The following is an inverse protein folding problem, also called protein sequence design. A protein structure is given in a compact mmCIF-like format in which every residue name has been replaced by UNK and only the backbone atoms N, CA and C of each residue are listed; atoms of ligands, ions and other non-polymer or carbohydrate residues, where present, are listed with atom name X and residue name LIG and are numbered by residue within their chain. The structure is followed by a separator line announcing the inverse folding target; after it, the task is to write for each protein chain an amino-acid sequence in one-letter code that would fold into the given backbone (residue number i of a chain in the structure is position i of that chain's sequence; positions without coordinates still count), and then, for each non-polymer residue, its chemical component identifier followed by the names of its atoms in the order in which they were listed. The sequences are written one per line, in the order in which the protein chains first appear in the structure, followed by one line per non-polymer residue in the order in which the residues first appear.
data_IF_957084433115
#
_entry.id   IF_957084433115
#
_cell.length_a   1.000
_cell.length_b   1.000
_cell.length_c   1.000
_cell.angle_alpha   90.00
_cell.angle_beta   90.00
_cell.angle_gamma   90.00
#
_symmetry.space_group_name_H-M   'P 1'
#
loop_
_entity.id
_entity.type
_entity.pdbx_description
1 polymer ?
#
# COMPACT_ATOMS: atom_id res chain seq x y z
N UNK A 1 20.69 0.44 18.31
CA UNK A 1 20.69 -0.96 17.46
C UNK A 1 20.01 -1.61 18.06
N UNK A 2 19.06 -2.59 18.03
CA UNK A 2 18.18 -3.39 18.50
C UNK A 2 18.62 -4.71 18.42
N UNK A 3 18.15 -5.35 19.71
CA UNK A 3 18.58 -6.60 20.30
C UNK A 3 18.86 -7.75 18.97
N UNK A 4 17.79 -7.49 18.15
CA UNK A 4 17.56 -8.54 16.94
C UNK A 4 18.89 -8.27 16.00
N UNK A 5 19.32 -7.44 15.68
CA UNK A 5 20.25 -6.97 15.09
C UNK A 5 21.54 -7.73 15.28
N UNK A 6 21.93 -7.58 16.36
CA UNK A 6 22.88 -8.28 17.25
C UNK A 6 23.44 -10.11 16.81
N UNK A 7 21.80 -10.21 17.19
CA UNK A 7 22.02 -11.51 17.56
C UNK A 7 21.60 -13.02 15.92
N UNK A 8 21.16 -12.49 15.03
CA UNK A 8 21.32 -12.86 13.74
C UNK A 8 21.81 -11.85 12.77
N UNK A 9 22.98 -11.66 12.02
CA UNK A 9 23.97 -10.86 11.28
C UNK A 9 23.22 -11.23 9.95
N UNK A 10 23.19 -12.67 9.67
CA UNK A 10 22.52 -13.17 8.67
C UNK A 10 20.86 -12.25 7.95
N UNK A 11 20.11 -12.24 8.68
CA UNK A 11 18.95 -11.63 8.76
C UNK A 11 18.96 -10.01 8.45
N UNK A 12 19.91 -9.66 8.62
CA UNK A 12 20.25 -8.24 8.05
C UNK A 12 20.70 -7.50 6.92
N UNK A 13 21.33 -8.82 6.77
CA UNK A 13 21.45 -8.99 4.95
C UNK A 13 20.25 -9.66 3.99
N UNK A 14 19.31 -10.60 4.56
CA UNK A 14 18.00 -10.97 4.24
C UNK A 14 16.60 -10.31 4.07
N UNK A 15 17.00 -8.80 4.76
CA UNK A 15 15.91 -8.32 4.39
C UNK A 15 15.57 -7.22 3.28
N UNK A 16 16.61 -7.36 2.60
CA UNK A 16 17.13 -6.51 1.21
C UNK A 16 16.24 -7.69 0.04
N UNK A 17 15.05 -7.52 0.05
CA UNK A 17 13.92 -8.22 -0.42
C UNK A 17 13.67 -6.76 -1.31
N UNK A 18 14.19 -6.27 -2.76
CA UNK A 18 13.78 -5.37 -3.26
C UNK A 18 12.03 -5.43 -3.72
N UNK A 19 11.33 -4.71 -2.53
CA UNK A 19 10.09 -4.46 -2.80
C UNK A 19 9.93 -3.80 -4.41
N UNK A 20 9.98 -4.37 -5.65
CA UNK A 20 10.05 -3.96 -6.86
C UNK A 20 8.29 -4.15 -7.02
N UNK A 21 8.09 -3.03 -7.60
CA UNK A 21 6.54 -2.42 -7.85
C UNK A 21 6.38 -3.25 -8.80
N UNK A 22 5.40 -3.89 -8.98
CA UNK A 22 4.20 -4.47 -10.71
C UNK A 22 3.82 -3.06 -11.39
N UNK A 23 4.51 -3.48 -12.51
CA UNK A 23 3.39 -2.41 -13.06
C UNK A 23 2.94 -2.70 -14.50
N UNK A 24 1.54 -2.47 -14.78
CA UNK A 24 0.42 -3.43 -15.54
C UNK A 24 0.45 -2.40 -16.74
N UNK A 25 1.00 -2.39 -17.65
CA UNK A 25 0.49 -1.46 -18.93
C UNK A 25 -0.80 -1.51 -18.84
N UNK A 26 -1.63 -2.70 -19.16
CA UNK A 26 -2.86 -2.84 -20.26
C UNK A 26 -3.69 -1.26 -19.28
N UNK A 27 -3.96 -1.25 -18.25
CA UNK A 27 -4.69 -0.51 -17.61
C UNK A 27 -4.26 0.50 -16.31
N UNK A 28 -4.39 2.08 -16.36
CA UNK A 28 -4.71 3.05 -15.80
C UNK A 28 -5.62 2.91 -15.05
N UNK A 29 -5.15 3.26 -13.32
CA UNK A 29 -3.95 3.29 -12.97
C UNK A 29 -2.81 1.86 -13.13
N UNK A 30 -1.72 1.84 -13.37
CA UNK A 30 -0.81 1.07 -13.53
C UNK A 30 -0.03 0.01 -12.56
N UNK A 31 -0.22 0.76 -11.14
CA UNK A 31 0.30 0.00 -10.12
C UNK A 31 -0.78 -0.36 -8.74
N UNK A 32 -0.99 -1.25 -8.41
CA UNK A 32 -1.75 -1.40 -7.43
C UNK A 32 -1.93 -0.99 -6.05
N UNK A 33 -3.28 -0.50 -5.11
CA UNK A 33 -3.11 0.39 -4.77
C UNK A 33 -4.18 0.46 -3.76
N UNK A 34 -4.17 1.23 -2.46
CA UNK A 34 -5.60 1.50 -1.54
C UNK A 34 -5.39 2.73 -2.37
N UNK A 35 -6.62 2.67 -3.29
CA UNK A 35 -7.40 4.02 -3.79
C UNK A 35 -8.58 3.55 -4.65
N UNK A 36 -9.33 5.02 -4.82
CA UNK A 36 -10.72 4.51 -5.61
C UNK A 36 -10.42 5.72 -6.82
N UNK A 37 -10.80 5.10 -8.35
CA UNK A 37 -10.95 6.30 -9.21
C UNK A 37 -12.15 6.21 -9.55
N UNK A 38 -11.96 7.36 -9.84
CA UNK A 38 -13.68 8.65 -9.99
C UNK A 38 -13.54 8.63 -11.32
N UNK A 39 -12.86 9.86 -11.84
CA UNK A 39 -12.81 9.99 -13.13
C UNK A 39 -11.26 9.91 -13.85
N UNK A 40 -11.31 9.59 -14.91
CA UNK A 40 -9.43 9.23 -15.82
C UNK A 40 -9.11 10.36 -15.93
N UNK A 41 -10.29 11.46 -16.78
CA UNK A 41 -9.94 12.66 -17.48
C UNK A 41 -9.63 13.59 -15.95
N UNK A 42 -10.19 13.85 -15.06
CA UNK A 42 -10.25 14.78 -13.89
C UNK A 42 -9.04 15.47 -13.50
N UNK A 43 -8.22 16.61 -13.60
CA UNK A 43 -6.85 17.05 -13.11
C UNK A 43 -6.21 17.05 -11.65
N UNK A 44 -7.24 16.63 -10.91
CA UNK A 44 -7.08 16.49 -9.21
C UNK A 44 -7.11 15.25 -8.64
N UNK A 45 -5.56 14.61 -8.29
CA UNK A 45 -5.67 13.69 -7.44
C UNK A 45 -5.52 14.32 -5.79
N UNK A 46 -6.29 13.19 -4.79
CA UNK A 46 -6.21 13.57 -2.91
C UNK A 46 -5.83 12.54 -2.75
N UNK A 47 -4.28 12.58 -1.60
CA UNK A 47 -4.00 11.49 -0.79
C UNK A 47 -4.71 12.35 0.39
N UNK A 48 -4.96 11.13 0.76
CA UNK A 48 -5.41 11.36 2.62
C UNK A 48 -4.86 11.00 3.94
N UNK A 49 -4.00 10.73 3.57
CA UNK A 49 -2.88 10.33 4.53
C UNK A 49 -3.01 9.05 4.83
N UNK A 50 -3.22 9.20 6.48
CA UNK A 50 -3.24 8.32 7.75
C UNK A 50 -4.77 8.03 7.67
N UNK A 51 -5.94 9.31 6.65
CA UNK A 51 -7.16 8.93 7.27
C UNK A 51 -8.35 7.87 6.32
N UNK A 52 -8.16 7.02 6.85
CA UNK A 52 -9.39 6.04 5.64
C UNK A 52 -10.57 6.68 5.47
N UNK A 53 -11.60 7.28 6.61
CA UNK A 53 -12.49 7.82 6.94
C UNK A 53 -12.61 8.75 5.76
N UNK A 54 -11.69 9.96 5.37
CA UNK A 54 -12.03 10.67 4.40
C UNK A 54 -11.55 10.00 2.78
N UNK A 55 -11.38 9.31 2.51
CA UNK A 55 -11.76 8.76 1.60
C UNK A 55 -12.95 7.89 1.41
N UNK A 56 -13.10 7.81 1.70
CA UNK A 56 -14.86 7.40 2.17
C UNK A 56 -16.19 8.45 1.69
N UNK A 57 -15.55 9.60 2.51
CA UNK A 57 -16.45 10.64 2.48
C UNK A 57 -16.31 10.93 1.01
N UNK A 58 -14.94 11.40 0.63
CA UNK A 58 -14.85 12.25 -0.54
C UNK A 58 -15.59 11.36 -1.79
N UNK A 59 -15.47 10.03 -1.74
CA UNK A 59 -15.94 9.07 -2.93
C UNK A 59 -16.91 9.33 -2.91
N UNK A 60 -17.90 9.31 -1.91
CA UNK A 60 -19.45 9.35 -1.40
C UNK A 60 -19.81 11.41 -1.68
N UNK A 61 -18.92 11.82 -1.70
CA UNK A 61 -19.43 13.32 -2.38
C UNK A 61 -18.86 13.74 -3.94
N UNK A 62 -18.10 12.89 -4.26
CA UNK A 62 -18.08 13.05 -5.70
C UNK A 62 -17.42 14.33 -6.37
N UNK A 63 -16.98 15.28 -5.80
CA UNK A 63 -16.77 16.20 -6.29
C UNK A 63 -16.47 16.54 -7.35
N UNK A 64 -16.59 17.52 -8.42
CA UNK A 64 -16.19 17.48 -9.93
C UNK A 64 -14.97 17.58 -10.26
N UNK A 65 -14.03 17.44 -10.56
CA UNK A 65 -12.55 17.50 -10.49
C UNK A 65 -11.90 16.48 -9.98
N UNK A 66 -12.24 15.25 -9.00
CA UNK A 66 -11.58 14.47 -8.50
C UNK A 66 -11.44 13.21 -9.43
N UNK A 67 -9.98 13.14 -9.74
CA UNK A 67 -9.65 11.76 -10.67
C UNK A 67 -9.79 10.58 -9.78
N UNK A 68 -8.65 10.75 -8.60
CA UNK A 68 -8.59 9.40 -7.71
C UNK A 68 -8.23 9.94 -6.48
N UNK A 69 -8.67 8.92 -5.37
CA UNK A 69 -8.48 9.34 -3.98
C UNK A 69 -7.48 7.95 -3.11
N UNK A 70 -6.77 8.39 -2.24
CA UNK A 70 -6.25 6.98 -2.00
C UNK A 70 -5.71 7.38 -0.53
N UNK A 71 -5.25 6.29 0.77
CA UNK A 71 -4.71 6.76 2.10
C UNK A 71 -3.05 6.80 1.17
N UNK A 72 -2.27 7.45 2.37
CA UNK A 72 -0.79 7.11 1.86
C UNK A 72 0.15 6.53 3.17
N UNK A 73 0.08 5.73 3.81
CA UNK A 73 0.88 5.69 5.39
C UNK A 73 2.29 5.85 4.97
N UNK A 74 3.10 4.97 4.13
CA UNK A 74 4.71 5.10 4.02
C UNK A 74 4.91 5.91 3.43
N UNK A 75 6.69 6.48 4.00
CA UNK A 75 7.20 7.99 3.28
C UNK A 75 8.25 6.91 2.19
N UNK A 76 8.28 6.04 1.39
CA UNK A 76 8.79 5.26 0.81
C UNK A 76 8.03 4.78 -0.66
N UNK A 77 7.54 3.11 -0.25
CA UNK A 77 6.55 2.56 -1.36
C UNK A 77 5.42 3.27 -1.72
N UNK A 78 4.83 3.54 -0.30
CA UNK A 78 3.34 4.40 -0.63
C UNK A 78 3.64 5.76 -1.63
N UNK A 79 4.71 6.76 -1.54
CA UNK A 79 5.07 7.25 -2.86
C UNK A 79 5.89 7.07 -3.64
N UNK A 80 6.34 5.94 -4.14
CA UNK A 80 6.50 5.58 -5.40
C UNK A 80 5.19 5.51 -5.84
N UNK A 81 4.16 4.38 -5.29
CA UNK A 81 3.03 4.56 -6.21
C UNK A 81 2.55 5.85 -6.08
N UNK A 82 2.66 6.45 -5.54
CA UNK A 82 1.79 7.86 -6.00
C UNK A 82 2.58 8.37 -7.80
N UNK A 83 3.73 8.51 -7.44
CA UNK A 83 4.46 8.65 -8.27
C UNK A 83 4.25 7.83 -9.56
N UNK A 84 4.30 6.94 -9.57
CA UNK A 84 3.98 5.86 -10.97
C UNK A 84 2.89 5.94 -11.40
N UNK A 85 1.64 5.99 -10.48
CA UNK A 85 -0.07 6.09 -10.50
C UNK A 85 0.13 7.66 -11.62
N UNK A 86 0.20 8.54 -11.09
CA UNK A 86 0.20 9.93 -11.56
C UNK A 86 0.79 10.45 -12.62
N UNK A 87 2.65 10.04 -12.56
CA UNK A 87 2.90 10.73 -14.01
C UNK A 87 2.66 9.56 -15.08
N UNK A 88 1.85 8.56 -15.20
CA UNK A 88 1.28 8.10 -16.20
C UNK A 88 -0.15 8.07 -17.04
N UNK A 89 -0.89 9.37 -15.94
CA UNK A 89 -2.09 9.87 -16.52
C UNK A 89 -1.50 11.46 -16.69
N UNK A 90 -1.69 12.02 -17.66
CA UNK A 90 -1.16 13.02 -17.79
C UNK A 90 -2.30 14.38 -17.74
N UNK A 91 -3.51 13.88 -17.62
CA UNK A 91 -4.51 14.76 -17.12
C UNK A 91 -4.71 15.57 -15.32
N UNK A 92 -3.95 14.18 -14.86
CA UNK A 92 -3.36 14.83 -13.43
C UNK A 92 -2.64 15.55 -12.95
N UNK A 93 -2.74 16.99 -12.94
CA UNK A 93 -1.95 18.13 -13.21
C UNK A 93 -1.88 18.44 -11.25
N UNK A 94 -2.64 18.52 -10.25
CA UNK A 94 -2.81 18.37 -9.16
C UNK A 94 -2.88 17.70 -8.36
N UNK A 95 -2.43 17.57 -6.98
CA UNK A 95 -2.34 16.67 -6.27
C UNK A 95 -2.50 17.30 -4.69
N UNK A 96 -3.92 16.98 -3.82
CA UNK A 96 -4.09 17.54 -2.89
C UNK A 96 -3.97 16.39 -1.43
N UNK A 97 -2.86 16.63 -0.31
CA UNK A 97 -1.77 16.01 0.39
C UNK A 97 -3.27 16.63 1.48
N UNK A 98 -4.06 15.32 2.32
CA UNK A 98 -4.55 16.02 3.08
C UNK A 98 -5.37 15.01 4.37
N UNK A 99 -5.66 15.26 5.45
CA UNK A 99 -5.63 14.53 6.53
C UNK A 99 -4.60 14.49 7.36
N UNK A 100 -4.61 13.07 8.34
CA UNK A 100 -3.47 13.61 9.48
C UNK A 100 -2.43 12.75 8.82
N UNK A 101 -1.53 13.40 9.20
CA UNK A 101 0.03 12.58 8.49
C UNK A 101 0.36 11.73 9.48
N UNK A 102 1.17 10.70 9.09
CA UNK A 102 1.40 8.99 9.43
C UNK A 102 2.53 9.65 10.86
N UNK A 103 2.70 9.17 11.75
CA UNK A 103 3.16 9.49 12.88
C UNK A 103 4.68 8.45 12.74
N UNK A 104 6.01 9.50 12.22
CA UNK A 104 7.53 8.13 12.66
C UNK A 104 7.36 8.93 10.99
N UNK A 105 6.70 8.14 10.12
CA UNK A 105 6.67 7.91 8.77
C UNK A 105 6.76 9.12 8.00
N UNK A 106 5.38 10.38 8.69
CA UNK A 106 5.33 11.70 8.01
C UNK A 106 5.30 11.67 6.08
N UNK A 107 4.38 10.85 5.62
CA UNK A 107 4.68 10.23 4.44
C UNK A 107 4.23 11.85 3.65
N UNK A 108 3.40 12.24 4.44
CA UNK A 108 2.82 13.83 3.72
C UNK A 108 3.66 14.91 3.62
N UNK A 109 4.27 15.40 4.91
CA UNK A 109 5.59 15.82 4.60
C UNK A 109 6.72 15.68 3.87
N UNK A 110 7.20 14.20 3.90
CA UNK A 110 7.89 13.97 2.76
C UNK A 110 7.77 14.14 1.32
N UNK A 111 6.02 13.68 0.98
CA UNK A 111 6.06 13.84 -0.28
C UNK A 111 5.91 15.37 -1.01
N UNK A 112 6.00 16.39 0.08
CA UNK A 112 5.96 17.85 0.11
C UNK A 112 7.30 18.35 0.04
N UNK A 113 8.46 17.51 0.44
CA UNK A 113 9.75 17.86 0.64
C UNK A 113 10.69 17.26 -0.45
N UNK A 114 9.46 15.63 -1.43
CA UNK A 114 10.15 15.08 -2.56
C UNK A 114 9.47 16.23 -3.42
N UNK A 115 8.76 16.92 -3.87
CA UNK A 115 8.31 18.02 -4.72
C UNK A 115 8.85 19.24 -4.76
N UNK A 116 9.51 19.68 -3.72
CA UNK A 116 10.17 20.83 -4.18
C UNK A 116 11.69 20.45 -4.04
N UNK A 117 11.81 19.61 -3.79
CA UNK A 117 13.71 19.16 -3.56
C UNK A 117 14.26 18.30 -4.24
N UNK A 118 13.02 17.23 -4.51
CA UNK A 118 13.51 15.90 -5.40
C UNK A 118 13.94 15.27 -4.61
N UNK A 119 15.39 14.29 -5.39
CA UNK A 119 16.15 13.19 -4.14
C UNK A 119 17.04 13.52 -4.80
N UNK A 120 18.46 12.52 -3.54
CA UNK A 120 19.46 12.76 -3.93
C UNK A 120 20.01 11.51 -4.93
N UNK A 121 21.48 11.42 -4.52
CA UNK A 121 21.97 10.25 -5.45
C UNK A 121 21.71 9.32 -5.46
N UNK A 122 21.46 8.93 -4.28
CA UNK A 122 20.69 7.49 -3.44
C UNK A 122 19.09 7.53 -3.53
N UNK A 123 18.66 8.36 -3.86
CA UNK A 123 17.47 8.25 -4.17
C UNK A 123 16.63 8.50 -2.80
N UNK A 124 17.06 9.21 -2.47
CA UNK A 124 16.96 9.63 -0.43
C UNK A 124 16.34 11.33 -0.56
N UNK A 125 14.76 11.19 -0.08
CA UNK A 125 14.04 12.56 -0.52
C UNK A 125 14.56 13.73 0.47
N UNK A 126 15.23 14.50 -0.24
CA UNK A 126 15.67 15.72 0.61
C UNK A 126 14.82 16.62 1.67
N UNK A 127 14.98 16.69 2.22
CA UNK A 127 14.47 17.64 3.09
C UNK A 127 13.42 16.44 4.13
N UNK A 128 13.39 15.46 3.82
CA UNK A 128 12.10 14.58 4.84
C UNK A 128 12.90 14.37 5.66
N UNK A 129 11.79 14.57 7.17
CA UNK A 129 12.13 13.57 7.92
C UNK A 129 11.26 12.47 8.73
N UNK A 130 11.22 11.66 7.61
CA UNK A 130 10.07 10.28 7.75
C UNK A 130 11.80 9.17 8.74
N UNK A 131 11.51 8.34 8.54
CA UNK A 131 12.09 7.30 8.83
C UNK A 131 13.15 6.68 7.78
N UNK A 132 12.40 6.56 6.95
CA UNK A 132 13.22 5.70 5.92
C UNK A 132 12.77 6.66 4.40
N UNK A 133 12.97 7.73 3.93
CA UNK A 133 12.27 8.61 2.97
C UNK A 133 13.88 8.21 1.86
N UNK A 134 13.44 7.20 1.41
CA UNK A 134 14.34 6.40 0.12
C UNK A 134 13.41 6.04 -1.38
N UNK A 135 13.40 6.38 -2.07
CA UNK A 135 12.58 5.63 -3.26
C UNK A 135 13.34 4.56 -3.86
N UNK A 136 13.19 3.43 -4.33
CA UNK A 136 13.84 2.29 -4.86
C UNK A 136 12.94 1.84 -5.56
N UNK A 137 11.85 1.82 -6.40
CA UNK A 137 11.20 1.68 -7.30
C UNK A 137 10.46 2.98 -8.39
N UNK A 138 10.80 4.08 -8.42
CA UNK A 138 10.74 5.26 -9.15
C UNK A 138 12.89 5.44 -9.76
N UNK A 139 12.88 6.24 -10.93
CA UNK A 139 13.94 6.64 -11.60
C UNK A 139 13.95 8.19 -11.32
N UNK A 140 14.99 8.71 -11.00
CA UNK A 140 15.83 10.57 -11.41
C UNK A 140 14.34 10.73 -12.08
N UNK A 141 14.22 10.39 -13.65
CA UNK A 141 13.96 11.02 -14.30
C UNK A 141 11.99 10.82 -13.94
N UNK A 142 11.73 9.68 -13.28
CA UNK A 142 10.32 9.50 -12.58
C UNK A 142 9.86 10.85 -11.61
N UNK A 143 11.07 11.05 -11.08
CA UNK A 143 10.69 12.03 -9.84
C UNK A 143 10.46 13.31 -10.62
N UNK A 144 11.46 13.83 -11.65
CA UNK A 144 11.46 14.71 -12.35
C UNK A 144 10.43 15.23 -13.03
N UNK A 145 9.93 14.14 -13.66
CA UNK A 145 8.25 14.33 -14.70
C UNK A 145 7.77 14.20 -13.12
N UNK A 146 7.21 13.63 -12.55
CA UNK A 146 6.34 13.83 -11.25
C UNK A 146 6.30 15.61 -10.67
N UNK A 147 7.24 16.16 -9.98
CA UNK A 147 7.38 17.54 -9.89
C UNK A 147 7.27 18.66 -10.93
N UNK A 148 7.27 18.40 -12.29
CA UNK A 148 7.00 19.06 -13.26
C UNK A 148 5.47 19.28 -13.87
N UNK A 149 4.86 17.85 -13.53
CA UNK A 149 3.28 17.71 -13.96
C UNK A 149 2.58 18.07 -12.73
N UNK A 150 2.91 18.21 -11.57
CA UNK A 150 1.69 17.98 -10.62
C UNK A 150 2.16 19.13 -10.15
N UNK A 151 1.13 19.99 -9.42
CA UNK A 151 1.06 21.57 -8.26
C UNK A 151 0.18 20.46 -6.74
N UNK A 152 1.75 20.49 -6.23
CA UNK A 152 1.38 19.95 -4.85
C UNK A 152 0.63 20.96 -3.47
N UNK A 153 -0.58 20.82 -3.33
CA UNK A 153 -1.31 21.86 -2.45
C UNK A 153 -1.55 20.79 -1.04
N UNK A 154 -1.13 21.82 -0.40
CA UNK A 154 -0.89 21.81 1.05
C UNK A 154 -1.78 21.38 2.29
N UNK A 155 -3.08 20.59 2.22
CA UNK A 155 -3.64 20.56 3.25
C UNK A 155 -3.64 19.90 4.46
N UNK A 156 -2.33 19.19 4.99
CA UNK A 156 -1.95 18.51 6.02
C UNK A 156 -2.53 18.81 7.02
N UNK A 157 -3.84 18.37 8.12
CA UNK A 157 -4.43 18.20 9.07
C UNK A 157 -5.69 18.98 8.85
N UNK A 158 -6.25 18.84 7.58
CA UNK A 158 -7.24 18.93 7.04
C UNK A 158 -8.29 17.91 7.15
N UNK A 159 -9.21 18.09 7.61
CA UNK A 159 -10.15 16.63 7.60
C UNK A 159 -11.58 17.19 7.21
N UNK A 160 -12.02 18.17 6.81
CA UNK A 160 -13.15 19.25 6.38
C UNK A 160 -13.48 19.05 4.49
N UNK A 161 -13.97 17.59 4.21
CA UNK A 161 -14.62 17.96 3.05
C UNK A 161 -15.06 18.40 2.48
N UNK A 162 -16.16 19.48 2.65
CA UNK A 162 -16.49 20.77 1.75
C UNK A 162 -15.59 21.36 1.48
N UNK A 163 -14.42 21.57 2.40
CA UNK A 163 -13.32 22.73 2.04
C UNK A 163 -12.59 21.51 1.30
N UNK A 164 -12.50 20.49 1.39
CA UNK A 164 -11.56 20.15 0.21
C UNK A 164 -12.12 19.48 -1.58
N UNK A 165 -13.70 19.75 -1.05
CA UNK A 165 -14.34 19.82 -2.11
C UNK A 165 -14.44 20.85 -2.92
N UNK A 166 -14.76 21.98 -2.29
CA UNK A 166 -13.92 23.27 -2.92
C UNK A 166 -12.86 23.47 -3.10
N UNK A 167 -12.05 22.91 -2.86
CA UNK A 167 -10.57 23.17 -3.49
C UNK A 167 -10.26 22.26 -4.49
N UNK A 168 -10.59 20.94 -4.44
CA UNK A 168 -10.48 20.09 -5.99
C UNK A 168 -11.62 21.00 -6.95
N UNK A 169 -12.61 21.67 -6.65
CA UNK A 169 -13.45 22.38 -7.47
C UNK A 169 -12.98 23.42 -8.52
N UNK A 170 -11.77 24.52 -7.32
CA UNK A 170 -10.92 25.03 -7.87
C UNK A 170 -9.95 24.87 -8.59
N UNK A 171 -9.29 23.89 -8.33
CA UNK A 171 -8.10 23.75 -9.13
C UNK A 171 -8.56 22.98 -10.54
N UNK A 172 -9.97 22.39 -10.38
CA UNK A 172 -10.25 21.95 -11.63
C UNK A 172 -10.65 22.76 -12.63
N UNK A 173 -10.93 24.15 -11.97
CA UNK A 173 -10.89 25.16 -12.89
C UNK A 173 -10.00 25.38 -13.57
N UNK A 174 -8.77 25.93 -12.97
CA UNK A 174 -7.40 26.37 -13.25
C UNK A 174 -6.88 25.15 -13.91
N UNK A 175 -7.27 24.02 -13.91
CA UNK A 175 -6.32 23.34 -14.88
C UNK A 175 -6.69 23.82 -16.07
N UNK A 176 -5.94 23.73 -17.32
CA UNK A 176 -5.83 23.80 -18.39
C UNK A 176 -6.41 22.69 -19.48
N UNK A 177 -7.56 22.60 -20.21
CA UNK A 177 -8.13 21.47 -20.79
C UNK A 177 -6.92 20.70 -21.22
N UNK A 178 -7.02 19.44 -20.90
CA UNK A 178 -6.05 18.50 -21.38
C UNK A 178 -6.36 18.62 -23.12
N UNK A 179 -5.62 18.82 -23.90
CA UNK A 179 -5.14 18.78 -25.69
C UNK A 179 -6.06 17.59 -25.96
N UNK A 180 -7.27 17.82 -25.91
CA UNK A 180 -7.82 16.65 -27.23
C UNK A 180 -7.34 16.51 -28.75
N UNK A 181 -6.95 15.68 -29.18
CA UNK A 181 -6.05 15.26 -30.22
C UNK A 181 -7.27 15.61 -31.22
N UNK A 182 -7.47 16.84 -31.45
CA UNK A 182 -8.78 17.27 -32.65
C UNK A 182 -7.95 16.44 -34.12
N UNK A 183 -8.49 15.38 -34.50
CA UNK A 183 -8.39 14.61 -35.67
C UNK A 183 -9.14 16.03 -36.60
N UNK A 184 -8.30 16.31 -37.46
CA UNK A 184 -8.41 17.48 -38.73
C UNK A 184 -8.28 16.56 -39.33
N UNK A 185 -8.65 16.25 -40.72
CA UNK A 185 -8.72 15.69 -42.21
C UNK A 185 -8.65 16.71 -43.03
N UNK A 186 -7.91 16.98 -43.63
CA UNK A 186 -7.80 18.02 -44.79
C UNK A 186 -6.66 17.29 -45.74
N UNK A 187 -7.32 17.44 -47.02
CA UNK A 187 -6.47 16.97 -47.83
C UNK A 187 -5.82 17.70 -49.17
N UNK A 188 -4.97 17.51 -48.98
CA UNK A 188 -3.43 18.39 -49.93
C UNK A 188 -2.58 17.89 -49.95
N UNK A 189 -2.11 17.59 -51.16
CA UNK A 189 -0.49 16.77 -52.04
C UNK A 189 0.41 17.82 -52.16
N UNK A 190 1.53 17.68 -51.24
CA UNK A 190 2.77 18.35 -51.61
C UNK A 190 4.00 17.61 -51.38
N UNK A 191 4.70 17.16 -51.93
CA UNK A 191 6.08 17.49 -51.92
C UNK A 191 7.31 16.96 -51.96
N UNK A 192 7.83 16.04 -51.85
CA UNK A 192 9.11 15.13 -51.72
C UNK A 192 10.32 16.42 -51.29
N UNK A 193 11.03 15.92 -49.60
CA UNK A 193 11.98 16.27 -49.76
C UNK A 193 12.73 15.48 -48.46
N UNK A 194 13.38 15.03 -48.78
CA UNK A 194 14.23 13.50 -47.56
C UNK A 194 15.01 14.55 -47.55
N UNK A 195 15.33 14.89 -45.65
CA UNK A 195 16.59 15.14 -45.13
C UNK A 195 16.86 14.18 -43.76
N UNK A 196 17.48 13.19 -44.72
CA UNK A 196 18.06 12.06 -43.71
C UNK A 196 19.05 12.62 -42.57
N UNK A 197 18.37 13.15 -41.07
CA UNK A 197 19.12 13.06 -39.68
C UNK A 197 18.92 12.16 -39.06
N UNK A 198 19.78 11.44 -38.91
CA UNK A 198 20.06 10.49 -37.85
C UNK A 198 20.04 10.89 -36.68
N UNK A 199 18.86 10.61 -36.25
CA UNK A 199 18.84 10.77 -34.53
C UNK A 199 19.54 9.24 -33.82
N UNK A 200 20.78 9.79 -32.84
CA UNK A 200 21.46 9.00 -32.63
C UNK A 200 19.99 7.90 -31.25
N UNK A 201 19.77 6.66 -32.01
CA UNK A 201 18.73 5.81 -30.67
C UNK A 201 19.58 5.86 -29.18
N UNK A 202 18.91 7.11 -28.73
CA UNK A 202 19.28 6.45 -26.86
C UNK A 202 18.38 5.33 -26.66
N UNK A 203 19.35 4.16 -25.85
CA UNK A 203 18.82 2.89 -25.49
C UNK A 203 17.82 3.47 -24.72
N UNK A 204 16.84 3.21 -24.61
CA UNK A 204 15.98 2.88 -23.63
C UNK A 204 16.26 1.86 -22.48
N UNK A 205 16.57 2.20 -21.04
CA UNK A 205 16.95 0.91 -20.21
C UNK A 205 16.14 -0.07 -20.37
N UNK A 206 16.73 -1.54 -20.49
CA UNK A 206 15.45 -2.85 -20.28
C UNK A 206 14.29 -2.67 -19.28
N UNK A 207 13.82 -3.20 -19.09
CA UNK A 207 12.91 -3.64 -18.40
C UNK A 207 12.85 -4.35 -17.06
N UNK A 208 13.17 -3.73 -16.14
CA UNK A 208 13.15 -4.13 -14.81
C UNK A 208 12.54 -5.99 -14.56
N UNK A 209 13.33 -6.48 -14.10
CA UNK A 209 12.83 -8.27 -14.69
C UNK A 209 11.55 -7.80 -13.60
N UNK A 210 10.33 -8.29 -14.71
CA UNK A 210 9.46 -8.48 -13.81
C UNK A 210 9.41 -9.30 -12.45
N UNK A 211 9.12 -9.30 -11.89
CA UNK A 211 8.91 -9.88 -10.09
C UNK A 211 7.92 -10.88 -10.68
N UNK A 212 7.98 -12.25 -10.17
CA UNK A 212 7.43 -13.20 -10.42
C UNK A 212 6.03 -12.78 -9.36
N UNK A 213 4.73 -12.23 -10.49
CA UNK A 213 3.21 -12.76 -9.49
C UNK A 213 2.63 -14.18 -9.55
N UNK A 214 2.12 -14.12 -8.42
CA UNK A 214 1.84 -15.72 -8.21
C UNK A 214 0.55 -15.75 -7.86
N UNK A 215 -0.74 -16.05 -8.35
CA UNK A 215 -1.62 -16.31 -7.90
C UNK A 215 -2.26 -17.16 -7.03
N UNK A 216 -2.69 -16.97 -5.98
CA UNK A 216 -3.01 -17.89 -5.08
C UNK A 216 -4.25 -19.12 -5.58
N UNK A 217 -3.93 -20.71 -5.10
CA UNK A 217 -4.86 -21.97 -6.17
C UNK A 217 -5.07 -21.90 -4.70
N UNK A 218 -6.61 -22.25 -5.17
CA UNK A 218 -7.90 -23.16 -4.49
C UNK A 218 -7.16 -24.25 -3.70
N UNK A 219 -6.76 -24.82 -2.63
CA UNK A 219 -6.70 -25.62 -1.63
C UNK A 219 -7.95 -26.31 -1.91
N UNK A 220 -7.75 -27.64 -2.88
CA UNK A 220 -8.86 -28.76 -1.81
C UNK A 220 -9.07 -29.43 -0.82
N UNK A 221 -10.09 -29.72 -0.06
CA UNK A 221 -10.05 -30.20 1.11
C UNK A 221 -9.63 -31.69 1.36
N UNK A 222 -8.27 -31.62 1.01
CA UNK A 222 -7.74 -33.46 0.75
C UNK A 222 -6.47 -32.50 1.12
N UNK A 223 -6.01 -32.79 2.75
CA UNK A 223 -4.91 -33.26 2.96
C UNK A 223 -4.45 -31.92 4.13
N UNK A 224 -5.49 -31.52 4.81
CA UNK A 224 -4.76 -30.57 6.00
C UNK A 224 -3.85 -31.67 6.44
N UNK A 225 -2.26 -31.40 6.77
CA UNK A 225 -1.43 -32.11 7.60
C UNK A 225 -1.66 -31.84 9.09
N UNK A 226 -1.97 -32.50 9.82
CA UNK A 226 -2.58 -32.68 11.43
C UNK A 226 -0.96 -32.47 11.67
N UNK A 227 -1.28 -31.27 13.20
CA UNK A 227 0.23 -31.33 13.19
C UNK A 227 0.49 -32.12 14.47
N UNK A 228 1.85 -33.18 15.03
CA UNK A 228 2.23 -34.23 15.33
C UNK A 228 2.17 -33.54 17.03
N UNK A 229 1.87 -32.10 17.45
CA UNK A 229 1.89 -31.90 18.80
C UNK A 229 0.54 -31.76 19.44
N UNK A 230 -0.49 -31.82 18.43
CA UNK A 230 -1.76 -32.04 18.59
C UNK A 230 -2.61 -30.75 17.88
N UNK A 231 -3.82 -30.84 18.64
CA UNK A 231 -4.92 -29.47 18.46
C UNK A 231 -5.20 -28.40 19.55
N UNK A 232 -5.73 -27.13 19.58
CA UNK A 232 -6.22 -26.06 20.36
C UNK A 232 -7.75 -26.23 20.02
N UNK A 233 -7.98 -26.30 21.68
CA UNK A 233 -9.51 -25.49 21.41
C UNK A 233 -9.29 -24.10 22.21
N UNK A 234 -9.70 -22.97 21.46
CA UNK A 234 -9.94 -21.49 22.28
C UNK A 234 -11.56 -21.51 22.67
N UNK A 235 -10.78 -20.87 23.92
CA UNK A 235 -12.08 -20.37 25.01
C UNK A 235 -11.95 -18.38 25.48
N UNK A 236 -12.85 -17.90 24.58
CA UNK A 236 -12.85 -16.63 24.86
C UNK A 236 -13.54 -16.32 26.29
N UNK A 237 -13.19 -15.67 26.68
CA UNK A 237 -13.94 -14.94 28.12
C UNK A 237 -13.94 -13.44 27.87
N UNK A 238 -15.40 -13.17 27.67
CA UNK A 238 -15.78 -11.55 27.93
C UNK A 238 -15.31 -10.76 29.36
N UNK A 239 -15.87 -11.76 29.81
CA UNK A 239 -16.31 -11.24 31.76
C UNK A 239 -14.59 -11.05 31.92
N UNK A 240 -13.60 -11.74 31.30
CA UNK A 240 -12.05 -11.39 32.06
C UNK A 240 -11.06 -10.74 31.18
N UNK A 241 -12.10 -10.38 30.03
CA UNK A 241 -11.46 -9.93 28.65
C UNK A 241 -9.94 -10.54 28.22
N UNK A 242 -10.30 -11.91 28.52
CA UNK A 242 -9.06 -13.03 28.57
C UNK A 242 -9.11 -13.91 27.44
N UNK A 243 -8.44 -14.64 26.74
CA UNK A 243 -8.54 -15.68 26.19
C UNK A 243 -7.32 -16.94 26.60
N UNK A 244 -8.38 -18.28 27.01
CA UNK A 244 -7.94 -19.18 27.62
C UNK A 244 -7.76 -20.07 26.30
N UNK A 245 -6.41 -20.90 26.13
CA UNK A 245 -6.20 -22.23 24.69
C UNK A 245 -6.44 -23.08 25.45
N UNK A 246 -6.94 -24.23 25.07
CA UNK A 246 -6.52 -25.70 26.16
C UNK A 246 -5.43 -26.30 24.51
N UNK A 247 -4.76 -27.30 25.24
CA UNK A 247 -3.79 -28.07 24.22
C UNK A 247 -4.02 -29.56 24.30
N UNK A 248 -4.42 -30.28 23.42
CA UNK A 248 -4.89 -31.63 23.43
C UNK A 248 -4.03 -32.36 22.40
N UNK A 249 -3.83 -33.67 23.05
CA UNK A 249 -3.16 -35.03 22.00
C UNK A 249 -4.12 -35.14 21.29
N UNK A 250 -4.20 -36.28 19.81
CA UNK A 250 -5.15 -36.66 19.23
C UNK A 250 -5.96 -37.60 20.29
N UNK A 251 -5.34 -38.10 21.17
CA UNK A 251 -5.96 -39.23 22.56
C UNK A 251 -7.02 -38.62 23.26
N UNK A 252 -7.56 -36.64 22.79
CA UNK A 252 -8.23 -36.14 23.48
C UNK A 252 -7.62 -36.17 25.28
N UNK A 253 -6.23 -36.12 25.01
CA UNK A 253 -5.92 -35.97 26.39
C UNK A 253 -5.71 -34.29 26.84
N UNK A 254 -6.17 -33.80 27.70
CA UNK A 254 -5.49 -32.32 27.99
C UNK A 254 -3.98 -32.25 28.65
N UNK A 255 -3.22 -31.36 27.59
CA UNK A 255 -1.84 -31.57 27.63
C UNK A 255 -1.10 -30.14 28.75
N UNK A 256 -2.15 -28.65 28.67
CA UNK A 256 -2.00 -27.75 29.08
C UNK A 256 -2.84 -26.81 28.68
N UNK A 257 -2.78 -25.65 29.28
CA UNK A 257 -4.02 -24.18 29.50
C UNK A 257 -3.11 -23.47 29.31
N UNK A 258 -3.18 -22.63 28.27
CA UNK A 258 -3.00 -20.67 28.25
C UNK A 258 -3.42 -20.31 28.06
N UNK A 259 -3.30 -18.80 29.27
CA UNK A 259 -4.14 -18.05 29.15
C UNK A 259 -3.12 -16.73 28.80
N UNK A 260 -3.85 -15.75 28.14
CA UNK A 260 -3.33 -14.06 27.72
C UNK A 260 -4.44 -13.31 27.47
N UNK A 261 -3.89 -12.70 27.17
CA UNK A 261 -5.23 -11.00 27.13
C UNK A 261 -5.16 -10.48 25.54
N UNK A 262 -4.19 -11.11 24.80
CA UNK A 262 -4.48 -10.77 23.40
C UNK A 262 -3.73 -12.29 22.50
N UNK A 263 -4.08 -12.54 21.59
CA UNK A 263 -3.69 -13.36 20.64
C UNK A 263 -2.28 -13.59 20.29
N UNK A 264 -1.55 -12.60 19.95
CA UNK A 264 0.17 -12.14 20.13
C UNK A 264 0.93 -13.33 20.94
N UNK A 265 0.35 -12.45 22.38
CA UNK A 265 1.69 -13.55 23.61
C UNK A 265 0.98 -14.94 23.83
N UNK A 266 -0.19 -15.34 23.13
CA UNK A 266 -0.49 -16.43 23.31
C UNK A 266 -0.12 -17.84 22.04
N UNK A 267 -0.08 -16.93 21.09
CA UNK A 267 0.89 -17.59 19.58
C UNK A 267 1.98 -17.07 19.79
N UNK A 268 2.39 -16.74 20.23
CA UNK A 268 4.20 -16.59 21.12
C UNK A 268 4.72 -17.62 21.78
N UNK A 269 3.62 -17.44 22.96
CA UNK A 269 3.91 -18.69 23.93
C UNK A 269 4.21 -20.09 23.22
N UNK A 270 3.02 -20.59 22.44
CA UNK A 270 2.91 -22.01 21.64
C UNK A 270 4.23 -22.09 20.82
N UNK A 271 4.86 -21.13 20.24
CA UNK A 271 5.45 -21.26 18.99
C UNK A 271 7.41 -21.21 19.70
N UNK A 272 7.27 -20.55 21.12
CA UNK A 272 8.61 -20.29 21.85
C UNK A 272 8.67 -21.94 22.49
N UNK A 273 7.90 -22.11 22.93
CA UNK A 273 7.68 -23.98 23.68
C UNK A 273 7.79 -24.46 22.62
N UNK A 274 7.53 -24.41 21.20
CA UNK A 274 7.65 -25.76 20.04
C UNK A 274 6.23 -26.38 20.50
N UNK A 275 5.19 -26.11 20.76
CA UNK A 275 3.68 -27.00 20.89
C UNK A 275 2.90 -27.15 19.91
N UNK A 276 3.29 -26.37 18.85
CA UNK A 276 2.72 -26.04 17.43
C UNK A 276 3.97 -26.07 16.06
N UNK A 277 3.94 -27.49 15.56
CA UNK A 277 5.43 -27.78 14.65
C UNK A 277 4.76 -27.87 13.57
N UNK A 278 3.73 -27.45 12.57
CA UNK A 278 3.49 -27.63 11.39
C UNK A 278 2.88 -25.99 11.33
N UNK A 279 3.33 -25.26 10.16
CA UNK A 279 3.00 -24.37 9.39
C UNK A 279 1.72 -23.29 9.17
N UNK A 280 0.93 -24.73 8.60
CA UNK A 280 -1.18 -24.39 8.16
C UNK A 280 -1.29 -24.16 9.58
N UNK A 281 -0.93 -25.27 10.58
CA UNK A 281 -1.50 -25.32 12.09
C UNK A 281 -0.82 -24.22 13.07
N UNK A 282 -0.02 -23.64 12.62
CA UNK A 282 0.58 -21.86 13.25
C UNK A 282 -0.05 -20.84 12.84
N UNK A 283 0.10 -21.35 11.06
CA UNK A 283 -1.37 -19.97 10.42
C UNK A 283 -2.68 -20.33 11.33
N UNK A 284 -3.39 -21.29 11.19
CA UNK A 284 -4.95 -21.44 11.40
C UNK A 284 -4.81 -20.84 12.94
N UNK A 285 -4.21 -21.75 14.13
CA UNK A 285 -4.21 -21.07 15.60
C UNK A 285 -4.29 -19.39 15.41
N UNK A 286 -3.21 -18.68 14.34
CA UNK A 286 -3.53 -17.25 14.51
C UNK A 286 -4.58 -16.58 14.26
N UNK A 287 -5.40 -17.11 12.71
CA UNK A 287 -6.19 -16.74 12.54
C UNK A 287 -7.38 -16.91 13.49
N UNK A 288 -7.51 -18.10 14.41
CA UNK A 288 -8.84 -18.15 15.09
C UNK A 288 -8.52 -17.43 16.52
N UNK A 289 -7.29 -17.04 16.78
CA UNK A 289 -7.07 -16.11 18.13
C UNK A 289 -7.40 -14.80 17.95
N UNK A 290 -7.17 -14.73 16.59
CA UNK A 290 -7.69 -12.98 16.06
C UNK A 290 -9.11 -12.67 15.90
N UNK A 291 -9.45 -13.86 15.47
CA UNK A 291 -11.10 -14.12 15.66
C UNK A 291 -11.75 -14.03 16.85
N UNK A 292 -11.37 -14.88 18.26
CA UNK A 292 -11.49 -14.70 19.25
C UNK A 292 -10.99 -13.59 20.02
N UNK A 293 -10.20 -12.71 19.64
CA UNK A 293 -9.99 -11.24 20.55
C UNK A 293 -11.36 -10.52 19.83
N UNK A 294 -11.65 -10.47 18.49
CA UNK A 294 -12.05 -9.59 17.98
C UNK A 294 -14.11 -10.13 18.38
N UNK A 295 -14.16 -11.81 18.76
CA UNK A 295 -14.99 -11.46 19.36
C UNK A 295 -15.18 -11.05 21.02
N UNK A 296 -14.86 -10.73 21.38
CA UNK A 296 -14.51 -9.95 22.86
C UNK A 296 -14.68 -8.45 22.46
N UNK A 297 -14.03 -8.07 22.13
CA UNK A 297 -13.94 -6.47 21.37
C UNK A 297 -15.63 -6.16 20.59
N UNK A 298 -15.97 -7.06 19.76
CA UNK A 298 -17.23 -6.68 19.33
C UNK A 298 -18.42 -7.67 20.03
N UNK A 299 -18.65 -8.10 20.91
CA UNK A 299 -19.55 -8.91 21.07
C UNK A 299 -20.32 -10.08 20.82
N UNK A 300 -19.60 -10.59 19.74
CA UNK A 300 -20.14 -11.56 18.72
C UNK A 300 -20.02 -12.72 19.75
N UNK A 301 -20.85 -14.34 19.24
CA UNK A 301 -20.34 -15.81 19.85
C UNK A 301 -18.97 -16.01 19.11
N UNK A 302 -18.07 -16.33 19.71
CA UNK A 302 -17.38 -16.89 18.53
C UNK A 302 -17.19 -18.56 18.39
N UNK A 303 -17.41 -19.12 17.55
CA UNK A 303 -16.92 -20.31 17.25
C UNK A 303 -15.97 -20.60 16.51
N UNK A 304 -14.87 -21.80 16.61
CA UNK A 304 -13.44 -22.31 16.28
C UNK A 304 -14.74 -22.98 14.83
N UNK A 305 -13.33 -22.56 13.51
CA UNK A 305 -13.94 -23.25 12.67
C UNK A 305 -13.54 -24.71 12.33
N UNK A 306 -14.15 -25.59 12.07
CA UNK A 306 -13.42 -27.06 11.69
C UNK A 306 -12.14 -27.05 10.96
N UNK A 307 -11.50 -27.58 11.45
CA UNK A 307 -10.02 -27.94 10.38
C UNK A 307 -10.45 -28.59 9.60
#
# INVERSE_FOLDING_TARGET
MTFLTSKYPELASATLSTCEIQIDNSSWPPVEGEYTVLNKSAPVAVSTLANVKLEEKLVKLNPSGLCMVGKTETENIGIDKIIKNVISNPSISSLILAGKDTEGHQSGKTLLALWENGVDKNMRIIGSKGRRPILKNVTHSDVEKFRKQVQVENQIGCANTRTLAGKIEELSRNAAPAASSSSCGCHGDCGDQTVTMAMPAVSLPEPSAAVPSVTAKKQSKTSIKLDKAGYFVILPSKKNASILVEHYSYDNKLLRKIKGKNGRDIYFTIINNKWVTELSHAAYLGKELARAELSIKKGFKFVQDGA
#
